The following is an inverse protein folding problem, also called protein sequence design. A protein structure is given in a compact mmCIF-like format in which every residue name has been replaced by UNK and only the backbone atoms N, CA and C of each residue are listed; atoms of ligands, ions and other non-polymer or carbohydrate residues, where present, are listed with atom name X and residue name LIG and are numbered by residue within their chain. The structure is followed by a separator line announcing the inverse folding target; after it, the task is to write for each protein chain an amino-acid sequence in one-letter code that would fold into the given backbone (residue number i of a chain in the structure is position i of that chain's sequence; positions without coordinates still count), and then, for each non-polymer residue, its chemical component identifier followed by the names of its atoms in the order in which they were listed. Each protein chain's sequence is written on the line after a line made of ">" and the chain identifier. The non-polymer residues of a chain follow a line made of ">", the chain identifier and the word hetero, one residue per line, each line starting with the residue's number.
data_IF_227217646100
#
_entry.id   IF_227217646100
#
_cell.length_a   1.000
_cell.length_b   1.000
_cell.length_c   1.000
_cell.angle_alpha   90.00
_cell.angle_beta   90.00
_cell.angle_gamma   90.00
#
_symmetry.space_group_name_H-M   'P 1'
#
loop_
_entity.id
_entity.type
_entity.pdbx_description
1 polymer ?
#
# COMPACT_ATOMS: atom_id res chain seq x y z
N UNK A 1 -2.95 -4.35 -14.61
CA UNK A 1 -4.50 -3.64 -15.03
C UNK A 1 -4.84 -2.62 -13.84
N UNK A 2 -4.93 -1.64 -13.97
CA UNK A 2 -5.28 -0.70 -12.66
C UNK A 2 -7.25 -1.09 -12.17
N UNK A 3 -7.16 -0.76 -11.02
CA UNK A 3 -7.94 -1.51 -10.56
C UNK A 3 -8.48 0.39 -9.97
N UNK A 4 -9.72 0.78 -10.64
CA UNK A 4 -10.36 1.61 -9.71
C UNK A 4 -11.63 1.34 -9.36
N UNK A 5 -11.33 1.87 -7.42
CA UNK A 5 -12.18 1.36 -6.54
C UNK A 5 -13.03 3.08 -6.59
N UNK A 6 -14.31 2.58 -6.40
CA UNK A 6 -14.90 3.55 -6.12
C UNK A 6 -14.65 4.30 -4.62
N UNK A 7 -14.73 6.09 -4.82
CA UNK A 7 -14.15 7.05 -3.88
C UNK A 7 -14.97 6.75 -2.17
N UNK A 8 -13.69 6.66 -1.53
CA UNK A 8 -13.72 6.49 -0.22
C UNK A 8 -14.46 6.97 0.38
N UNK A 9 -15.13 7.07 1.58
CA UNK A 9 -15.69 8.23 2.29
C UNK A 9 -15.48 8.96 3.15
N UNK A 10 -14.58 10.45 3.56
CA UNK A 10 -13.76 10.41 3.91
C UNK A 10 -13.42 10.03 5.10
N UNK A 11 -14.52 9.77 6.30
CA UNK A 11 -14.43 9.31 7.63
C UNK A 11 -13.94 7.92 7.86
N UNK A 12 -14.19 6.89 6.09
CA UNK A 12 -13.54 5.70 6.24
C UNK A 12 -12.71 5.31 5.92
N UNK A 13 -12.14 6.12 5.11
CA UNK A 13 -10.42 5.97 4.86
C UNK A 13 -9.60 7.23 4.55
N UNK A 14 -8.65 7.49 5.59
CA UNK A 14 -7.89 7.97 5.29
C UNK A 14 -6.83 8.01 5.06
N UNK A 15 -6.08 9.01 4.19
CA UNK A 15 -4.90 8.78 3.60
C UNK A 15 -3.29 8.58 4.55
N UNK A 16 -3.57 8.70 5.97
CA UNK A 16 -2.98 8.53 7.06
C UNK A 16 -3.53 7.25 7.99
N UNK A 17 -3.09 6.58 7.93
CA UNK A 17 -3.40 5.57 8.44
C UNK A 17 -3.11 5.20 10.03
N UNK A 18 -3.95 4.48 10.96
CA UNK A 18 -3.80 5.11 12.24
C UNK A 18 -2.42 4.38 12.90
N UNK A 19 -1.56 4.84 13.41
CA UNK A 19 -0.47 4.74 14.25
C UNK A 19 -0.84 3.53 15.44
N UNK A 20 -1.54 2.94 15.56
CA UNK A 20 -1.53 1.94 16.41
C UNK A 20 0.11 1.08 16.57
N UNK A 21 0.56 1.00 17.86
CA UNK A 21 1.82 -0.02 17.46
C UNK A 21 1.34 -0.98 17.63
N UNK A 22 0.29 -1.38 17.39
CA UNK A 22 -0.19 -2.98 17.58
C UNK A 22 -0.26 -3.80 15.90
N UNK A 23 0.49 -2.90 14.99
CA UNK A 23 0.27 -3.35 13.71
C UNK A 23 1.57 -4.33 13.39
N UNK A 24 1.50 -5.13 13.41
CA UNK A 24 2.81 -6.80 12.79
C UNK A 24 2.90 -6.62 11.43
N UNK A 25 1.97 -5.51 10.74
CA UNK A 25 1.95 -6.03 9.33
C UNK A 25 3.62 -5.57 8.28
N UNK A 26 4.36 -5.95 8.23
CA UNK A 26 5.64 -5.63 7.61
C UNK A 26 6.29 -5.96 5.83
N UNK A 27 6.37 -4.38 5.75
CA UNK A 27 6.67 -4.42 3.94
C UNK A 27 8.03 -3.42 3.59
N UNK A 28 8.81 -4.60 2.50
CA UNK A 28 10.06 -4.19 2.13
C UNK A 28 9.66 -3.81 1.28
N UNK A 29 10.51 -2.66 0.43
CA UNK A 29 10.77 -2.52 -0.58
C UNK A 29 12.05 -3.01 -1.17
N UNK A 30 12.15 -3.85 -2.60
CA UNK A 30 13.35 -4.60 -2.84
C UNK A 30 14.01 -3.35 -3.38
N UNK A 31 14.95 -3.13 -3.35
CA UNK A 31 16.23 -2.08 -3.96
C UNK A 31 17.00 -1.17 -2.79
N UNK A 32 18.31 -0.63 -3.02
CA UNK A 32 18.46 0.43 -2.40
C UNK A 32 17.64 1.59 -1.80
N UNK A 33 17.14 2.28 -2.59
CA UNK A 33 16.20 3.73 -2.58
C UNK A 33 15.11 3.26 -2.92
N UNK A 34 13.73 4.11 -2.25
CA UNK A 34 12.32 3.97 -2.57
C UNK A 34 11.94 4.88 -3.74
N UNK A 35 12.57 4.60 -4.44
CA UNK A 35 12.53 6.16 -5.97
C UNK A 35 12.02 4.72 -7.06
N UNK A 36 11.14 5.31 -8.00
CA UNK A 36 11.38 4.68 -9.33
C UNK A 36 10.86 5.44 -10.11
N UNK A 37 11.33 5.39 -11.86
CA UNK A 37 11.03 6.46 -12.63
C UNK A 37 9.29 5.51 -13.21
N UNK A 38 8.70 6.48 -13.99
CA UNK A 38 7.58 5.75 -14.52
C UNK A 38 7.61 4.67 -15.27
N UNK A 39 6.83 3.59 -15.34
CA UNK A 39 6.06 2.45 -16.12
C UNK A 39 7.89 1.35 -15.44
N UNK A 40 8.29 1.62 -14.45
CA UNK A 40 9.63 0.88 -13.76
C UNK A 40 8.57 -0.16 -13.01
N UNK A 41 9.73 -1.67 -12.53
CA UNK A 41 8.59 -2.53 -11.41
C UNK A 41 9.02 -2.24 -10.50
N UNK A 42 8.42 -2.04 -9.46
CA UNK A 42 8.05 -2.26 -7.94
C UNK A 42 8.00 -3.94 -7.97
N UNK A 43 8.92 -4.40 -6.46
CA UNK A 43 8.92 -5.38 -6.29
C UNK A 43 8.72 -5.24 -4.42
N UNK A 44 8.08 -5.74 -3.97
CA UNK A 44 8.07 -5.90 -2.54
C UNK A 44 7.58 -7.13 -1.98
N UNK A 45 8.36 -7.15 -0.22
CA UNK A 45 7.67 -8.29 0.48
C UNK A 45 6.58 -7.83 1.39
N UNK A 46 5.96 -8.87 2.12
CA UNK A 46 5.03 -8.48 3.01
C UNK A 46 4.82 -9.92 3.64
N UNK A 47 4.82 -9.34 5.26
CA UNK A 47 4.58 -10.53 6.05
C UNK A 47 3.85 -10.09 7.31
N UNK A 48 4.01 -10.95 7.85
CA UNK A 48 3.47 -10.80 9.47
C UNK A 48 4.35 -11.04 10.05
N UNK A 49 4.63 -9.98 11.12
CA UNK A 49 5.29 -10.25 12.58
C UNK A 49 4.62 -10.76 13.32
N UNK A 50 3.62 -11.30 13.96
CA UNK A 50 3.18 -12.69 14.83
C UNK A 50 1.66 -13.11 14.07
N UNK A 51 2.27 -14.01 14.75
CA UNK A 51 1.38 -16.03 14.04
C UNK A 51 0.07 -15.31 14.72
N UNK A 52 -0.91 -14.49 14.13
CA UNK A 52 -1.94 -14.62 14.26
C UNK A 52 -3.16 -14.87 13.38
N UNK A 53 -2.55 -15.92 12.51
CA UNK A 53 -3.19 -16.26 11.27
C UNK A 53 -4.49 -17.40 11.24
N UNK A 54 -4.60 -17.67 12.18
CA UNK A 54 -5.40 -18.60 12.44
C UNK A 54 -7.55 -17.51 12.52
N UNK A 55 -6.91 -16.22 12.90
CA UNK A 55 -7.94 -15.47 13.26
C UNK A 55 -7.65 -14.39 11.80
N UNK A 56 -7.22 -14.71 10.85
CA UNK A 56 -7.11 -14.10 9.80
C UNK A 56 -7.89 -14.35 8.58
N UNK A 57 -8.94 -13.10 8.29
CA UNK A 57 -10.17 -13.46 7.48
C UNK A 57 -9.88 -13.14 6.33
N UNK A 58 -8.71 -11.87 5.89
CA UNK A 58 -8.50 -11.15 4.63
C UNK A 58 -7.15 -10.81 4.79
N UNK A 59 -6.73 -10.11 3.59
CA UNK A 59 -5.44 -9.41 3.56
C UNK A 59 -5.57 -8.62 2.21
N UNK A 60 -5.35 -7.73 2.25
CA UNK A 60 -5.41 -6.46 1.12
C UNK A 60 -3.99 -5.98 1.06
N UNK A 61 -3.33 -5.83 0.19
CA UNK A 61 -2.49 -5.73 -1.06
C UNK A 61 -2.67 -4.63 -2.20
N UNK A 62 -2.06 -3.23 -1.92
CA UNK A 62 -2.28 -2.63 -3.04
C UNK A 62 -1.08 -1.88 -2.99
N UNK A 63 -1.01 -1.15 -3.97
CA UNK A 63 -0.23 0.01 -4.57
C UNK A 63 -1.13 1.03 -5.01
N UNK A 64 -1.08 2.05 -4.30
CA UNK A 64 -2.00 3.08 -4.32
C UNK A 64 -1.18 4.80 -4.37
N UNK A 65 -1.88 5.85 -4.98
CA UNK A 65 -1.47 6.89 -4.40
C UNK A 65 -2.48 7.83 -3.82
N UNK A 66 -2.49 9.04 -3.09
CA UNK A 66 -3.38 9.69 -2.63
C UNK A 66 -2.71 11.55 -2.71
N UNK A 67 -3.69 11.88 -2.36
CA UNK A 67 -3.65 13.20 -2.37
C UNK A 67 -3.56 14.15 -0.98
N UNK A 68 -3.05 14.98 -0.52
CA UNK A 68 -2.71 15.82 0.66
C UNK A 68 -2.66 17.08 0.15
N UNK A 69 -3.58 17.66 1.17
CA UNK A 69 -3.62 19.44 0.80
C UNK A 69 -4.68 19.85 1.26
N UNK A 70 -5.07 21.09 0.64
CA UNK A 70 -6.28 21.77 0.92
C UNK A 70 -7.53 21.22 0.24
N UNK A 71 -8.92 21.29 0.36
CA UNK A 71 -9.55 20.68 -0.30
C UNK A 71 -10.07 19.10 0.18
N UNK A 72 -10.34 18.15 -1.21
CA UNK A 72 -10.94 17.10 -0.94
C UNK A 72 -9.23 16.35 -0.73
N UNK A 73 -9.99 14.82 -0.21
CA UNK A 73 -8.61 13.67 -0.79
C UNK A 73 -8.96 12.79 -1.82
N UNK A 74 -8.19 12.55 -2.68
CA UNK A 74 -8.48 11.55 -3.77
C UNK A 74 -7.52 10.20 -3.33
N UNK A 75 -8.24 9.17 -3.66
CA UNK A 75 -7.15 8.30 -3.50
C UNK A 75 -7.68 7.06 -5.08
N UNK A 76 -6.49 7.23 -5.92
CA UNK A 76 -6.43 6.21 -6.71
C UNK A 76 -5.42 4.66 -6.76
N UNK A 77 -6.33 3.81 -6.65
CA UNK A 77 -5.35 2.63 -6.57
C UNK A 77 -4.92 1.54 -8.16
N UNK A 78 -3.75 1.59 -8.09
CA UNK A 78 -2.87 1.20 -9.39
C UNK A 78 -3.04 -0.35 -9.43
N UNK A 79 -3.55 -0.90 -8.48
CA UNK A 79 -3.12 -2.55 -8.25
C UNK A 79 -3.16 -3.09 -6.72
N UNK A 80 -4.22 -3.76 -6.82
CA UNK A 80 -5.01 -4.76 -5.59
C UNK A 80 -5.01 -5.89 -5.50
N UNK A 81 -4.77 -6.63 -4.52
CA UNK A 81 -5.08 -7.92 -4.33
C UNK A 81 -5.88 -8.33 -2.99
N UNK A 82 -6.81 -8.89 -2.89
CA UNK A 82 -7.64 -9.33 -1.92
C UNK A 82 -7.27 -10.98 -1.82
N UNK A 83 -7.12 -11.62 -0.52
CA UNK A 83 -6.87 -12.69 -0.32
C UNK A 83 -7.67 -12.99 0.58
N UNK A 84 -8.49 -14.31 0.35
CA UNK A 84 -9.52 -14.81 1.70
C UNK A 84 -8.97 -16.46 1.80
N UNK A 85 -9.84 -16.98 2.44
CA UNK A 85 -9.57 -18.61 2.77
C UNK A 85 -10.36 -19.14 1.49
N UNK A 86 -10.08 -20.38 0.94
CA UNK A 86 -8.62 -20.81 1.72
C UNK A 86 -7.04 -20.67 1.28
N UNK A 87 -7.19 -19.35 0.12
CA UNK A 87 -5.74 -19.29 -0.62
C UNK A 87 -5.59 -18.40 0.44
N UNK A 88 -5.60 -17.86 1.54
CA UNK A 88 -4.99 -17.59 2.48
C UNK A 88 -3.99 -18.25 3.15
N UNK A 89 -5.24 -19.19 4.01
CA UNK A 89 -4.22 -20.36 4.83
C UNK A 89 -3.30 -21.30 3.94
N UNK A 90 -3.25 -20.87 2.72
CA UNK A 90 -2.38 -21.92 1.68
C UNK A 90 -0.79 -21.21 1.66
N UNK A 91 -0.76 -19.97 2.47
CA UNK A 91 0.36 -19.87 2.30
C UNK A 91 1.45 -19.01 3.72
N UNK A 92 2.53 -19.21 3.68
CA UNK A 92 2.82 -18.64 5.85
C UNK A 92 3.13 -17.57 5.60
N UNK A 93 2.30 -16.32 6.01
CA UNK A 93 2.60 -15.08 6.43
C UNK A 93 3.50 -14.71 7.01
N UNK A 94 3.96 -15.81 7.45
CA UNK A 94 5.04 -15.51 8.80
C UNK A 94 5.99 -15.06 8.06
N UNK A 95 6.12 -15.67 6.78
CA UNK A 95 7.37 -15.28 5.66
C UNK A 95 7.29 -14.73 4.63
N UNK A 96 8.51 -13.75 4.19
CA UNK A 96 7.84 -12.59 3.32
C UNK A 96 7.36 -12.91 1.64
N UNK A 97 6.62 -12.89 1.59
CA UNK A 97 6.05 -13.08 0.14
C UNK A 97 5.99 -12.12 -0.77
N UNK A 98 6.83 -12.43 -1.89
CA UNK A 98 7.11 -11.24 -3.00
C UNK A 98 5.92 -11.02 -3.83
N UNK A 99 5.57 -9.57 -4.25
CA UNK A 99 5.04 -8.66 -4.95
C UNK A 99 5.51 -8.29 -6.31
N UNK A 100 5.34 -8.26 -6.84
CA UNK A 100 5.89 -7.37 -8.44
C UNK A 100 5.17 -6.99 -9.41
N UNK A 101 4.97 -5.91 -9.38
CA UNK A 101 3.80 -5.02 -11.04
C UNK A 101 4.79 -4.07 -11.00
N UNK A 102 3.95 -3.70 -12.81
CA UNK A 102 4.69 -2.36 -13.17
C UNK A 102 3.83 -1.11 -12.89
N UNK A 103 4.68 -0.22 -12.81
CA UNK A 103 4.24 1.26 -12.14
C UNK A 103 3.49 1.86 -13.41
N UNK A 104 2.80 2.87 -12.91
CA UNK A 104 1.97 3.25 -14.37
C UNK A 104 2.95 4.76 -14.52
N UNK A 105 2.51 5.53 -15.98
CA UNK A 105 3.73 6.72 -16.09
C UNK A 105 3.12 7.45 -15.48
N UNK A 106 1.60 7.43 -14.42
CA UNK A 106 1.26 8.64 -13.82
C UNK A 106 0.33 8.11 -13.05
N UNK A 107 -0.06 9.04 -11.47
CA UNK A 107 0.73 10.64 -11.62
C UNK A 107 2.15 10.49 -10.97
N UNK A 108 2.70 11.30 -10.84
CA UNK A 108 4.22 11.62 -10.02
C UNK A 108 4.09 11.85 -8.68
N UNK A 109 4.92 11.29 -8.36
CA UNK A 109 4.95 12.01 -6.73
C UNK A 109 4.86 13.52 -7.27
N UNK A 110 4.47 14.36 -5.92
CA UNK A 110 4.17 15.52 -6.21
C UNK A 110 4.68 16.69 -4.72
N UNK A 111 5.13 17.02 -4.53
CA UNK A 111 5.50 18.04 -3.21
C UNK A 111 5.63 19.00 -3.06
N UNK A 112 4.04 19.86 -3.14
CA UNK A 112 3.61 21.20 -3.72
C UNK A 112 3.65 22.05 -2.39
N UNK A 113 3.38 22.99 -2.33
CA UNK A 113 2.42 23.25 -1.19
C UNK A 113 0.83 23.64 -0.96
N UNK A 114 0.82 22.95 -1.71
CA UNK A 114 -1.29 23.62 -1.85
C UNK A 114 -1.71 22.11 -1.39
N UNK A 115 -0.86 20.89 -2.74
CA UNK A 115 -1.34 19.72 -2.92
C UNK A 115 -0.29 18.86 -2.78
N UNK A 116 -0.31 17.81 -2.55
CA UNK A 116 0.78 16.76 -2.08
C UNK A 116 0.06 15.56 -3.18
N UNK A 117 0.93 15.25 -3.87
CA UNK A 117 0.66 13.37 -4.20
C UNK A 117 1.52 12.49 -4.02
N UNK A 118 1.09 11.42 -2.91
CA UNK A 118 1.81 9.79 -2.59
C UNK A 118 1.68 9.43 -3.11
N UNK A 119 2.62 7.79 -3.05
CA UNK A 119 2.37 6.71 -3.52
C UNK A 119 3.07 5.75 -2.43
N UNK A 120 2.16 4.37 -2.33
CA UNK A 120 3.01 3.69 -1.13
C UNK A 120 2.50 2.64 -1.56
N UNK A 121 3.11 1.62 -0.69
CA UNK A 121 2.52 0.44 -0.94
C UNK A 121 1.40 0.08 0.29
N UNK A 122 0.60 -0.45 0.47
CA UNK A 122 -0.79 -0.57 1.73
C UNK A 122 -1.20 -2.06 1.98
N UNK A 123 -0.97 -2.54 3.02
CA UNK A 123 -1.47 -4.08 3.25
C UNK A 123 -2.40 -3.34 4.51
N UNK A 124 -3.63 -3.81 4.34
CA UNK A 124 -4.24 -4.41 5.44
C UNK A 124 -4.89 -5.73 5.80
N UNK A 125 -4.98 -6.30 6.85
CA UNK A 125 -5.46 -7.31 7.54
C UNK A 125 -6.77 -7.11 8.06
N UNK A 126 -7.43 -8.25 8.06
CA UNK A 126 -8.92 -8.10 8.54
C UNK A 126 -8.85 -9.40 9.25
N UNK A 127 -9.38 -9.24 10.75
CA UNK A 127 -9.40 -10.06 11.58
C UNK A 127 -10.84 -11.22 11.54
N UNK A 128 -11.47 -11.70 12.36
CA UNK A 128 -12.96 -12.42 12.20
C UNK A 128 -13.35 -11.73 13.49
N UNK A 129 -12.70 -11.44 14.49
CA UNK A 129 -13.39 -10.80 15.57
C UNK A 129 -13.28 -9.27 15.16
N UNK A 130 -13.30 -8.86 13.99
CA UNK A 130 -13.41 -7.27 13.92
C UNK A 130 -12.26 -6.44 13.92
N UNK A 131 -11.33 -6.92 13.88
CA UNK A 131 -9.92 -6.23 14.15
C UNK A 131 -9.50 -5.90 12.84
N UNK A 132 -8.82 -4.71 12.63
CA UNK A 132 -8.03 -4.74 11.49
C UNK A 132 -6.75 -4.13 11.64
N UNK A 133 -5.63 -4.47 10.92
CA UNK A 133 -4.30 -3.62 10.75
C UNK A 133 -4.01 -3.39 9.39
N UNK A 134 -3.52 -2.23 9.37
CA UNK A 134 -2.88 -1.57 8.65
C UNK A 134 -1.80 -1.33 8.90
N UNK A 135 -0.94 -1.07 7.46
CA UNK A 135 0.43 -0.69 7.37
C UNK A 135 0.85 -0.07 5.65
N UNK A 136 1.83 1.14 5.63
CA UNK A 136 1.83 1.41 4.53
C UNK A 136 3.16 2.11 4.21
N UNK A 137 4.16 1.44 3.24
CA UNK A 137 5.26 2.36 2.83
C UNK A 137 4.99 2.88 1.79
N UNK A 138 6.13 4.21 2.06
CA UNK A 138 5.65 5.20 0.86
C UNK A 138 6.74 4.54 -0.12
N UNK A 139 6.76 5.46 -1.20
CA UNK A 139 7.54 5.40 -2.39
C UNK A 139 7.20 6.60 -3.85
N UNK A 140 8.49 6.67 -3.82
CA UNK A 140 8.47 7.86 -5.07
C UNK A 140 8.38 7.24 -6.02
N UNK A 141 7.50 8.19 -7.37
CA UNK A 141 7.36 7.84 -8.77
C UNK A 141 7.58 9.23 -9.52
N UNK A 142 8.55 9.09 -10.38
CA UNK A 142 9.08 9.92 -10.97
C UNK A 142 10.20 9.98 -11.34
N UNK A 143 10.54 11.20 -12.22
CA UNK A 143 11.92 11.47 -12.95
C UNK A 143 12.54 11.74 -11.58
N UNK A 144 14.07 11.25 -11.55
CA UNK A 144 14.84 10.77 -10.16
C UNK A 144 15.99 11.83 -10.37
N UNK A 145 16.38 12.61 -11.27
CA UNK A 145 17.40 13.55 -12.26
C UNK A 145 16.83 14.64 -10.56
N UNK A 146 17.56 15.11 -10.70
CA UNK A 146 17.02 15.94 -9.74
C UNK A 146 17.62 17.00 -10.29
N UNK A 147 18.22 17.68 -9.79
CA UNK A 147 18.11 18.58 -9.59
C UNK A 147 18.56 19.17 -9.13
N UNK A 148 19.06 19.68 -9.35
CA UNK A 148 19.08 20.42 -9.28
C UNK A 148 18.78 20.91 -8.97
#
# INVERSE_FOLDING_TARGET
>A
VALVLPKVPRGGLSSRLPTSGSSDIMIRLAGLQPRYEPLDQIEFDVWLGRPVLSELAALEISVVWYTEGKGGEDLGVHWFQRITPPSLQEMDWRQPQRRALQLPASPWTYEGTILKIRWCVRVRAFFTDGQQWAAQEPFYLGALTREE
#
